data_IF_504144604944
#
_entry.id   IF_504144604944
#
_cell.length_a   1.000
_cell.length_b   1.000
_cell.length_c   1.000
_cell.angle_alpha   90.00
_cell.angle_beta   90.00
_cell.angle_gamma   90.00
#
_symmetry.space_group_name_H-M   'P 1'
#
loop_
_entity.id
_entity.type
_entity.pdbx_description
1 polymer ?
#
# COMPACT_ATOMS: atom_id res chain seq x y z
N UNK A 1 -17.25 22.07 -5.36
CA UNK A 1 -15.92 22.13 -5.17
C UNK A 1 -14.92 21.03 -6.05
N UNK A 2 -13.66 21.51 -6.54
CA UNK A 2 -12.69 20.71 -7.43
C UNK A 2 -11.53 20.26 -6.99
N UNK A 3 -11.68 18.29 -7.04
CA UNK A 3 -10.66 18.02 -6.26
C UNK A 3 -9.71 17.82 -7.30
N UNK A 4 -8.58 18.06 -7.15
CA UNK A 4 -7.28 17.51 -8.15
C UNK A 4 -7.04 16.32 -7.63
N UNK A 5 -6.61 14.88 -8.00
CA UNK A 5 -5.76 13.96 -7.64
C UNK A 5 -4.72 13.76 -8.48
N UNK A 6 -3.26 13.59 -8.01
CA UNK A 6 -2.18 13.92 -8.54
C UNK A 6 -1.29 12.98 -7.57
N UNK A 7 -0.24 12.58 -8.56
CA UNK A 7 0.84 11.19 -8.33
C UNK A 7 0.67 10.17 -7.84
N UNK A 8 -0.25 9.81 -8.93
CA UNK A 8 -0.59 8.27 -9.19
C UNK A 8 -0.54 7.84 -10.86
N UNK A 9 -0.86 6.35 -10.96
CA UNK A 9 -0.72 5.73 -12.28
C UNK A 9 -2.03 6.54 -12.37
N UNK A 10 -3.42 5.87 -12.24
CA UNK A 10 -4.26 6.54 -12.51
C UNK A 10 -5.41 5.41 -11.63
N UNK A 11 -6.54 5.40 -12.46
CA UNK A 11 -7.95 4.82 -12.55
C UNK A 11 -8.38 4.02 -13.83
N UNK A 12 -8.85 2.83 -13.66
CA UNK A 12 -8.98 2.17 -13.18
C UNK A 12 -7.72 1.61 -12.51
N UNK A 13 -7.95 0.82 -10.68
CA UNK A 13 -6.18 0.68 -10.62
C UNK A 13 -5.75 -0.41 -10.91
N UNK A 14 -4.31 -0.45 -11.28
CA UNK A 14 -4.33 -1.88 -11.80
C UNK A 14 -3.08 -2.59 -10.73
N UNK A 15 -2.37 -1.49 -10.23
CA UNK A 15 -1.43 -2.08 -9.46
C UNK A 15 -0.70 -1.01 -8.36
N UNK A 16 -0.76 -0.60 -7.00
CA UNK A 16 -0.23 0.17 -5.98
C UNK A 16 -1.02 0.82 -4.88
N UNK A 17 -0.80 0.70 -3.91
CA UNK A 17 -1.09 1.66 -3.09
C UNK A 17 -1.75 3.09 -2.96
N UNK A 18 -1.57 3.82 -3.85
CA UNK A 18 -2.21 4.97 -4.11
C UNK A 18 -3.02 5.12 -5.03
N UNK A 19 -2.98 3.99 -6.11
CA UNK A 19 -3.80 3.51 -7.21
C UNK A 19 -5.33 3.04 -6.41
N UNK A 20 -5.26 2.07 -5.46
CA UNK A 20 -6.05 1.50 -4.25
C UNK A 20 -6.64 2.55 -3.53
N UNK A 21 -6.16 3.97 -3.32
CA UNK A 21 -6.38 4.57 -2.69
C UNK A 21 -7.52 5.56 -3.17
N UNK A 22 -6.87 5.90 -4.27
CA UNK A 22 -7.70 6.96 -5.18
C UNK A 22 -8.85 5.96 -5.64
N UNK A 23 -9.21 4.96 -6.40
CA UNK A 23 -9.82 3.96 -6.97
C UNK A 23 -11.60 3.79 -5.58
N UNK A 24 -10.76 3.88 -3.94
CA UNK A 24 -11.85 3.90 -3.32
C UNK A 24 -12.67 5.03 -3.13
N UNK A 25 -11.66 6.52 -2.81
CA UNK A 25 -12.05 7.64 -2.55
C UNK A 25 -13.34 7.94 -3.68
N UNK A 26 -12.71 7.81 -5.12
CA UNK A 26 -13.64 7.88 -5.67
C UNK A 26 -14.80 7.38 -5.61
N UNK A 27 -14.74 6.14 -5.64
CA UNK A 27 -16.43 4.91 -5.25
C UNK A 27 -16.86 5.34 -4.24
N UNK A 28 -16.14 5.67 -3.05
CA UNK A 28 -16.92 6.15 -2.23
C UNK A 28 -17.60 7.68 -1.89
N UNK A 29 -17.14 8.46 -2.83
CA UNK A 29 -18.27 9.75 -3.20
C UNK A 29 -19.35 9.75 -3.68
N UNK A 30 -19.96 10.28 -2.06
CA UNK A 30 -21.23 10.85 -2.06
C UNK A 30 -21.97 11.91 -2.36
N UNK A 31 -20.68 12.89 -2.21
CA UNK A 31 -21.54 14.21 -2.21
C UNK A 31 -21.13 14.98 -3.69
N UNK A 32 -22.67 15.37 -3.96
CA UNK A 32 -22.98 16.43 -5.12
C UNK A 32 -21.89 17.76 -5.15
N UNK A 33 -21.44 17.95 -3.65
CA UNK A 33 -20.49 19.14 -3.50
C UNK A 33 -19.08 18.87 -4.09
N UNK A 34 -18.85 17.93 -4.00
CA UNK A 34 -17.08 17.37 -4.22
C UNK A 34 -17.30 16.83 -6.13
N UNK A 35 -15.99 17.20 -6.79
CA UNK A 35 -15.96 17.04 -8.17
C UNK A 35 -14.40 16.23 -8.26
N UNK A 36 -14.14 15.31 -8.46
CA UNK A 36 -12.81 14.61 -8.49
C UNK A 36 -12.71 14.81 -9.85
N UNK A 37 -10.86 14.90 -10.10
CA UNK A 37 -10.14 15.09 -11.25
C UNK A 37 -8.97 14.41 -10.73
N UNK A 38 -9.21 13.04 -11.86
CA UNK A 38 -7.87 12.05 -11.18
C UNK A 38 -6.44 12.44 -12.31
N UNK A 39 -5.86 12.76 -12.27
CA UNK A 39 -4.62 12.47 -13.48
C UNK A 39 -4.23 11.47 -13.64
N UNK A 40 -3.98 11.34 -14.71
CA UNK A 40 -3.57 9.32 -15.24
C UNK A 40 -2.27 9.25 -15.99
N UNK A 41 -1.43 8.51 -15.84
CA UNK A 41 -0.48 8.86 -16.70
C UNK A 41 -0.63 7.58 -18.21
N UNK A 42 -0.94 8.55 -19.90
CA UNK A 42 -1.34 8.21 -20.86
C UNK A 42 -0.36 6.87 -21.64
N UNK A 43 0.89 6.12 -20.65
CA UNK A 43 1.38 5.56 -20.86
C UNK A 43 1.11 3.84 -20.80
N UNK A 44 0.88 4.24 -19.43
CA UNK A 44 0.61 3.11 -18.93
C UNK A 44 -1.43 2.53 -19.11
N UNK A 45 -2.28 2.97 -19.80
CA UNK A 45 -3.36 2.76 -19.73
C UNK A 45 -3.60 2.47 -21.68
N UNK A 46 -3.81 1.56 -21.97
CA UNK A 46 -4.53 0.97 -23.37
C UNK A 46 -5.69 1.95 -23.88
N UNK A 47 -6.36 1.56 -22.54
CA UNK A 47 -8.29 2.27 -23.20
C UNK A 47 -7.92 3.57 -22.13
N UNK A 48 -8.63 4.52 -22.96
CA UNK A 48 -8.68 5.87 -22.37
C UNK A 48 -10.25 6.20 -21.85
N UNK A 49 -10.53 6.25 -20.47
CA UNK A 49 -11.65 7.11 -19.97
C UNK A 49 -11.94 8.12 -19.94
N UNK A 50 -12.41 9.14 -20.23
CA UNK A 50 -12.80 10.58 -19.97
C UNK A 50 -13.26 10.86 -18.26
N UNK A 51 -13.92 9.65 -17.77
CA UNK A 51 -14.56 10.19 -16.78
C UNK A 51 -14.61 8.22 -16.22
N UNK A 52 -14.46 8.17 -15.11
CA UNK A 52 -14.42 7.09 -14.33
C UNK A 52 -15.01 7.20 -12.90
N UNK A 53 -16.27 5.73 -12.59
CA UNK A 53 -16.97 6.51 -11.60
C UNK A 53 -17.54 7.65 -11.12
N UNK A 54 -17.97 8.76 -12.05
CA UNK A 54 -17.83 9.76 -11.58
C UNK A 54 -16.88 11.16 -11.93
N UNK A 55 -15.61 10.19 -11.75
CA UNK A 55 -14.40 11.58 -11.84
C UNK A 55 -14.34 11.59 -13.33
N UNK A 56 -13.58 12.83 -13.47
CA UNK A 56 -13.07 13.33 -14.43
C UNK A 56 -11.43 12.64 -14.51
N UNK A 57 -11.13 12.03 -15.48
CA UNK A 57 -9.75 11.48 -15.92
C UNK A 57 -9.07 12.58 -16.74
N UNK A 58 -7.69 12.63 -16.79
CA UNK A 58 -6.93 13.51 -17.32
C UNK A 58 -5.67 12.46 -17.39
N UNK A 59 -5.31 12.74 -19.04
CA UNK A 59 -3.82 12.11 -19.14
C UNK A 59 -3.02 13.03 -19.40
N UNK A 60 -2.13 12.53 -19.09
CA UNK A 60 -0.57 13.19 -19.13
C UNK A 60 0.40 12.44 -19.92
N UNK A 61 0.82 12.29 -21.07
CA UNK A 61 1.84 11.60 -21.64
C UNK A 61 3.27 11.47 -20.98
N UNK A 62 3.09 10.80 -19.84
CA UNK A 62 4.51 11.13 -19.07
C UNK A 62 3.97 9.57 -18.35
N UNK A 63 5.02 8.93 -17.85
CA UNK A 63 4.95 7.76 -17.33
C UNK A 63 5.13 7.89 -15.78
N UNK A 64 4.40 7.71 -15.11
CA UNK A 64 4.30 8.34 -13.23
C UNK A 64 4.79 7.36 -12.31
N UNK A 65 5.70 6.83 -13.24
CA UNK A 65 7.25 5.83 -12.38
C UNK A 65 8.16 5.81 -12.96
N UNK A 66 9.53 5.87 -11.75
CA UNK A 66 10.62 6.11 -12.19
C UNK A 66 11.23 7.81 -11.83
N UNK A 67 12.40 8.17 -12.84
CA UNK A 67 12.51 9.44 -13.13
C UNK A 67 11.47 10.50 -13.99
N UNK A 68 10.40 9.92 -14.63
CA UNK A 68 10.05 10.51 -15.22
C UNK A 68 8.68 11.06 -14.41
N UNK A 69 8.30 10.42 -13.27
CA UNK A 69 7.51 10.79 -12.33
C UNK A 69 7.48 12.29 -12.07
N UNK A 70 8.61 12.96 -11.82
CA UNK A 70 8.73 14.10 -11.69
C UNK A 70 7.87 15.41 -12.39
N UNK A 71 8.47 14.45 -13.69
CA UNK A 71 8.15 15.74 -14.56
C UNK A 71 6.34 15.45 -14.80
N UNK A 72 6.12 13.74 -14.73
CA UNK A 72 4.60 14.06 -14.73
C UNK A 72 3.86 14.80 -13.67
N UNK A 73 4.10 14.99 -12.20
CA UNK A 73 3.57 15.19 -11.05
C UNK A 73 3.60 16.60 -11.30
N UNK A 74 4.73 17.62 -11.76
CA UNK A 74 4.86 19.19 -12.09
C UNK A 74 3.76 19.39 -13.06
N UNK A 75 3.96 18.42 -14.49
CA UNK A 75 2.81 18.94 -15.24
C UNK A 75 1.25 18.91 -14.65
N UNK A 76 1.19 17.36 -13.99
CA UNK A 76 -0.32 17.60 -13.51
C UNK A 76 -0.90 18.69 -12.51
N UNK A 77 0.45 18.73 -11.40
CA UNK A 77 0.04 20.12 -10.34
C UNK A 77 -0.31 21.43 -11.67
N UNK A 78 0.59 21.79 -12.54
CA UNK A 78 0.53 22.96 -13.16
C UNK A 78 -0.33 23.05 -13.97
N UNK A 79 -1.04 21.87 -14.37
CA UNK A 79 -1.98 21.86 -15.25
C UNK A 79 -3.29 21.74 -14.30
N UNK A 80 -3.38 21.03 -13.12
CA UNK A 80 -4.53 21.18 -12.00
C UNK A 80 -4.75 22.74 -11.26
N UNK A 81 -3.80 23.01 -11.42
CA UNK A 81 -3.70 24.76 -11.11
C UNK A 81 -5.17 25.81 -11.66
N UNK A 82 -5.03 25.61 -13.21
CA UNK A 82 -6.31 26.29 -13.86
C UNK A 82 -7.86 25.70 -13.38
N UNK A 83 -7.85 24.40 -12.97
CA UNK A 83 -9.27 23.59 -13.45
C UNK A 83 -9.66 23.17 -11.50
N UNK A 84 -8.83 22.93 -10.54
CA UNK A 84 -9.38 22.42 -9.29
C UNK A 84 -9.07 23.35 -8.54
N UNK A 85 -10.14 23.60 -7.35
CA UNK A 85 -9.76 24.17 -6.30
C UNK A 85 -8.95 23.80 -4.98
N UNK A 86 -8.93 22.49 -4.82
CA UNK A 86 -7.61 21.57 -4.06
C UNK A 86 -6.91 20.51 -5.03
N UNK A 87 -5.46 21.06 -4.55
CA UNK A 87 -4.97 19.95 -4.98
C UNK A 87 -4.70 18.50 -3.91
N UNK A 88 -4.54 17.49 -4.60
CA UNK A 88 -4.50 16.34 -3.38
C UNK A 88 -3.23 15.78 -4.25
N UNK A 89 -2.24 15.65 -3.52
CA UNK A 89 -0.80 15.20 -4.00
C UNK A 89 -0.66 13.90 -3.07
N UNK A 90 -0.29 12.98 -4.08
CA UNK A 90 0.04 11.74 -3.83
C UNK A 90 1.70 11.36 -3.87
N UNK A 91 2.32 11.36 -2.78
CA UNK A 91 3.92 11.54 -2.69
C UNK A 91 4.49 12.58 -3.08
N UNK A 92 6.26 12.49 -2.89
CA UNK A 92 6.40 13.85 -2.78
C UNK A 92 7.26 14.21 -4.13
N UNK A 93 7.29 13.63 -5.20
CA UNK A 93 8.26 13.33 -6.36
C UNK A 93 8.24 14.91 -7.01
N UNK A 94 6.56 15.00 -7.58
CA UNK A 94 6.71 16.67 -7.81
C UNK A 94 6.40 18.19 -7.09
N UNK A 95 6.74 17.55 -5.30
CA UNK A 95 6.81 18.66 -4.77
C UNK A 95 7.58 19.87 -4.90
N UNK A 96 9.00 19.69 -5.82
CA UNK A 96 9.36 20.48 -5.62
C UNK A 96 9.29 21.61 -6.72
N UNK A 97 7.92 21.73 -7.21
CA UNK A 97 6.73 22.57 -7.78
C UNK A 97 6.36 23.64 -7.08
N UNK A 98 6.19 23.49 -5.53
CA UNK A 98 5.21 23.81 -4.54
C UNK A 98 5.52 25.10 -4.07
N UNK A 99 6.80 25.71 -4.09
CA UNK A 99 7.29 27.30 -3.79
C UNK A 99 6.99 28.06 -4.84
N UNK A 100 7.26 27.28 -6.39
CA UNK A 100 6.75 28.60 -7.49
C UNK A 100 4.67 28.36 -7.36
N UNK A 101 4.46 27.39 -6.98
CA UNK A 101 2.71 27.22 -7.23
C UNK A 101 2.22 27.81 -6.16
N UNK A 102 2.90 28.26 -4.88
CA UNK A 102 2.43 29.43 -3.93
C UNK A 102 2.64 30.73 -4.32
N UNK A 103 3.81 31.19 -5.39
CA UNK A 103 3.73 32.56 -5.91
C UNK A 103 2.79 33.22 -6.85
N UNK A 104 1.93 31.57 -7.38
CA UNK A 104 0.59 31.96 -8.74
C UNK A 104 -0.59 31.41 -7.30
N UNK A 105 -0.76 30.96 -6.62
CA UNK A 105 -1.75 30.41 -6.33
C UNK A 105 -1.62 30.17 -4.67
N UNK A 106 -3.19 30.85 -4.20
CA UNK A 106 -3.75 30.19 -3.20
C UNK A 106 -4.18 29.23 -2.71
N UNK A 107 -4.28 28.70 -3.71
CA UNK A 107 -5.26 26.88 -3.82
C UNK A 107 -4.30 25.87 -2.54
N UNK A 108 -5.90 25.40 -2.12
CA UNK A 108 -5.32 24.56 -1.00
C UNK A 108 -4.75 23.18 -1.78
N UNK A 109 -3.38 22.97 -0.68
CA UNK A 109 -3.03 21.80 -1.07
C UNK A 109 -2.62 21.16 0.26
N UNK A 110 -2.98 20.11 -0.03
CA UNK A 110 -2.54 18.24 0.35
C UNK A 110 -1.67 17.56 -0.02
N UNK A 111 -1.01 17.31 1.00
CA UNK A 111 0.36 16.21 -0.01
C UNK A 111 0.39 15.07 1.29
N UNK A 112 -0.23 13.87 0.93
CA UNK A 112 0.22 12.46 0.87
C UNK A 112 2.06 12.37 1.24
N UNK A 113 2.61 12.14 2.16
CA UNK A 113 3.91 12.20 2.11
C UNK A 113 4.23 10.72 1.71
N UNK A 114 3.42 9.03 1.84
CA UNK A 114 3.95 8.20 1.61
C UNK A 114 4.95 7.64 2.59
N UNK A 115 5.77 6.66 2.13
CA UNK A 115 6.58 5.55 3.32
C UNK A 115 7.97 5.73 3.13
N UNK A 116 8.09 7.62 2.87
CA UNK A 116 9.43 7.86 3.22
C UNK A 116 10.33 7.59 1.86
N UNK A 117 9.95 7.37 0.97
CA UNK A 117 10.41 7.02 -0.46
C UNK A 117 12.15 7.49 -0.69
N UNK A 118 12.64 8.43 0.05
CA UNK A 118 14.37 8.48 0.13
C UNK A 118 14.76 7.74 1.24
N UNK A 119 14.45 6.50 1.66
CA UNK A 119 15.15 5.65 2.16
C UNK A 119 15.28 4.49 1.70
N UNK A 120 14.61 4.32 0.92
CA UNK A 120 14.09 2.77 0.02
C UNK A 120 15.69 2.85 -0.86
N UNK A 121 16.39 1.35 -0.91
CA UNK A 121 17.17 1.43 -1.85
C UNK A 121 17.27 0.73 -2.99
N UNK A 122 16.45 1.06 -3.35
CA UNK A 122 16.01 0.96 -4.92
C UNK A 122 16.48 2.32 -5.94
N UNK A 123 16.83 3.38 -4.86
CA UNK A 123 17.45 4.67 -5.23
C UNK A 123 18.11 4.68 -5.23
N UNK A 124 19.63 4.88 -6.09
CA UNK A 124 20.60 5.87 -6.22
C UNK A 124 20.47 6.98 -5.02
N UNK A 125 22.19 7.00 -4.32
CA UNK A 125 22.30 8.32 -3.28
C UNK A 125 21.65 9.98 -4.33
N UNK A 126 21.48 10.00 -5.08
CA UNK A 126 21.34 11.65 -5.85
C UNK A 126 20.08 11.57 -6.08
N UNK A 127 19.18 10.47 -6.19
CA UNK A 127 17.98 10.56 -6.39
C UNK A 127 17.27 10.50 -5.20
N UNK A 128 17.89 9.83 -3.83
CA UNK A 128 17.77 9.82 -2.35
C UNK A 128 17.66 11.30 -1.72
N UNK A 129 18.55 11.95 -2.31
CA UNK A 129 18.71 13.26 -1.72
C UNK A 129 17.92 14.36 -2.31
N UNK A 130 16.96 13.85 -3.81
CA UNK A 130 16.53 15.08 -4.41
C UNK A 130 14.75 14.69 -3.72
N UNK A 131 14.27 13.36 -3.17
CA UNK A 131 13.20 12.86 -2.91
C UNK A 131 13.37 13.57 -1.11
N UNK A 132 14.40 13.30 -0.69
CA UNK A 132 14.23 14.00 0.82
C UNK A 132 14.45 15.62 0.83
N UNK A 133 15.10 15.93 -0.48
CA UNK A 133 14.64 18.21 -0.68
C UNK A 133 13.24 18.50 -1.18
N UNK A 134 12.59 17.40 -1.84
CA UNK A 134 10.92 17.40 -2.47
C UNK A 134 10.37 17.16 -1.40
N UNK A 135 10.23 16.36 -0.20
CA UNK A 135 9.61 16.48 0.56
C UNK A 135 9.52 16.78 1.83
N UNK A 136 11.17 17.99 1.92
CA UNK A 136 11.11 19.22 2.73
C UNK A 136 10.13 20.35 2.24
N UNK A 137 10.34 20.45 1.11
CA UNK A 137 9.10 21.54 0.09
C UNK A 137 7.49 21.04 0.55
N UNK A 138 7.62 20.20 0.28
CA UNK A 138 6.13 19.09 0.66
C UNK A 138 5.94 19.43 1.83
N UNK A 139 6.40 19.59 2.98
CA UNK A 139 5.92 19.75 4.22
C UNK A 139 6.04 21.10 4.53
N UNK A 140 7.09 22.23 3.91
CA UNK A 140 7.01 23.82 4.04
C UNK A 140 6.01 24.42 3.43
N UNK A 141 5.37 23.38 2.01
CA UNK A 141 4.25 24.65 1.58
C UNK A 141 2.86 23.77 1.44
N UNK A 142 2.61 22.81 1.81
CA UNK A 142 1.18 22.21 2.06
C UNK A 142 0.70 23.05 2.89
N UNK A 143 -0.81 23.35 2.83
CA UNK A 143 -1.24 23.53 3.86
C UNK A 143 -1.81 22.30 4.89
N UNK A 144 -1.61 21.15 4.45
CA UNK A 144 -1.89 19.93 5.15
C UNK A 144 -0.58 18.76 4.69
N UNK A 145 -0.04 18.38 5.61
CA UNK A 145 0.64 17.22 5.23
C UNK A 145 -0.47 15.96 5.45
N UNK A 146 -0.40 14.58 4.80
CA UNK A 146 -1.18 13.21 5.49
C UNK A 146 0.07 12.48 5.65
N UNK A 147 -0.43 11.63 6.65
CA UNK A 147 1.25 10.82 6.99
C UNK A 147 -0.15 9.45 6.84
N UNK A 148 0.00 8.76 6.56
CA UNK A 148 -0.30 7.13 6.49
C UNK A 148 -0.28 5.93 7.40
N UNK A 149 1.27 6.47 8.62
CA UNK A 149 0.75 5.45 9.41
C UNK A 149 1.52 6.41 10.39
N UNK A 150 1.54 6.08 12.28
CA UNK A 150 1.88 6.95 13.19
C UNK A 150 3.43 6.96 13.43
N UNK A 151 3.96 6.12 12.53
CA UNK A 151 5.64 6.02 12.56
C UNK A 151 5.75 7.47 11.37
N UNK A 152 5.03 7.60 10.60
CA UNK A 152 5.15 8.80 9.70
C UNK A 152 5.20 10.20 10.08
N UNK A 153 3.74 9.64 10.72
CA UNK A 153 3.04 11.32 11.61
C UNK A 153 4.51 11.78 12.46
N UNK A 154 5.21 10.73 13.19
CA UNK A 154 6.44 11.23 14.46
C UNK A 154 7.82 11.72 13.45
N UNK A 155 7.96 11.01 12.72
CA UNK A 155 9.20 11.52 11.37
C UNK A 155 8.44 13.07 11.18
N UNK A 156 7.52 13.37 10.80
CA UNK A 156 7.40 14.24 10.20
C UNK A 156 7.43 15.25 11.47
N UNK A 157 6.71 15.43 12.35
CA UNK A 157 7.25 16.01 13.77
C UNK A 157 8.54 15.98 14.16
N UNK A 158 9.15 15.36 14.31
CA UNK A 158 10.64 15.00 14.80
C UNK A 158 11.37 15.90 14.05
N UNK A 159 11.25 15.50 12.30
CA UNK A 159 12.22 16.16 11.34
C UNK A 159 11.99 17.13 11.07
N UNK A 160 10.60 18.09 10.95
CA UNK A 160 10.29 19.30 10.05
C UNK A 160 9.50 19.78 11.46
N UNK A 161 9.14 19.64 12.88
CA UNK A 161 8.25 20.26 13.83
C UNK A 161 6.81 20.74 13.21
N UNK A 162 5.87 19.83 12.27
CA UNK A 162 4.79 20.12 12.02
C UNK A 162 4.36 18.86 12.12
N UNK A 163 2.93 19.30 12.80
CA UNK A 163 2.37 17.85 12.68
C UNK A 163 1.29 17.55 11.09
N UNK A 164 1.04 16.34 11.20
CA UNK A 164 0.14 15.86 9.87
C UNK A 164 -0.88 15.32 10.31
N UNK A 165 -1.60 15.00 8.94
CA UNK A 165 -3.04 14.50 9.63
C UNK A 165 -2.77 13.13 9.52
N UNK A 166 -3.42 11.81 10.00
CA UNK A 166 -3.39 10.37 10.29
C UNK A 166 -4.76 9.92 9.72
N UNK A 167 -3.95 9.48 8.01
CA UNK A 167 -4.71 9.19 7.12
C UNK A 167 -4.49 7.49 6.78
N UNK A 168 -4.90 6.85 7.49
CA UNK A 168 -4.06 5.41 6.66
C UNK A 168 -4.66 4.57 5.37
N UNK A 169 -4.69 3.48 5.03
CA UNK A 169 -5.56 2.63 4.16
C UNK A 169 -6.85 1.99 4.31
N UNK A 170 -7.35 1.38 3.88
CA UNK A 170 -8.52 1.17 3.67
C UNK A 170 -8.29 -0.41 3.40
N UNK A 171 -9.15 -1.63 3.64
CA UNK A 171 -8.96 -3.37 3.49
C UNK A 171 -9.91 -3.72 3.07
N UNK A 172 -11.48 -3.10 3.69
CA UNK A 172 -12.51 -3.64 3.44
C UNK A 172 -13.38 -4.34 1.90
N UNK A 173 -12.29 -3.64 1.12
CA UNK A 173 -12.99 -3.98 -1.03
C UNK A 173 -12.12 -5.25 -1.14
N UNK A 174 -11.69 -6.04 0.03
CA UNK A 174 -11.05 -7.28 -0.69
C UNK A 174 -12.25 -8.45 0.35
N UNK A 175 -12.81 -8.33 0.56
CA UNK A 175 -14.34 -8.64 1.26
C UNK A 175 -15.38 -9.17 0.28
N UNK A 176 -15.15 -10.20 -0.63
CA UNK A 176 -16.02 -10.95 -1.38
C UNK A 176 -16.98 -12.11 -1.23
N UNK A 177 -17.73 -12.08 -1.60
CA UNK A 177 -18.44 -13.50 -1.62
C UNK A 177 -17.93 -14.28 -2.87
N UNK A 178 -17.32 -15.42 -2.74
CA UNK A 178 -16.46 -16.52 -3.38
C UNK A 178 -17.26 -17.33 -4.26
N UNK A 179 -18.55 -17.46 -3.94
CA UNK A 179 -19.84 -18.57 -4.87
C UNK A 179 -19.55 -19.35 -4.66
N UNK A 180 -18.96 -20.35 -3.48
CA UNK A 180 -18.25 -21.47 -3.09
C UNK A 180 -17.55 -22.02 -4.06
N UNK A 181 -16.10 -21.21 -4.20
CA UNK A 181 -15.41 -21.38 -5.31
C UNK A 181 -14.16 -22.18 -4.23
N UNK A 182 -14.44 -22.27 -2.83
CA UNK A 182 -13.13 -22.63 -1.56
C UNK A 182 -12.51 -24.09 -2.44
N UNK A 183 -12.93 -24.68 -2.64
CA UNK A 183 -12.91 -26.19 -2.89
C UNK A 183 -12.25 -26.36 -4.35
N UNK A 184 -12.46 -25.35 -5.61
CA UNK A 184 -11.97 -25.28 -6.48
C UNK A 184 -10.57 -24.93 -6.62
N UNK A 185 -10.67 -23.43 -5.77
CA UNK A 185 -9.21 -23.27 -5.38
C UNK A 185 -8.32 -23.37 -4.65
N UNK A 186 -8.84 -23.98 -3.73
CA UNK A 186 -8.03 -24.76 -2.75
C UNK A 186 -7.02 -26.46 -3.46
N UNK A 187 -8.19 -27.00 -4.37
CA UNK A 187 -7.27 -28.07 -4.94
C UNK A 187 -6.67 -27.73 -5.93
N UNK A 188 -7.12 -26.23 -6.70
CA UNK A 188 -6.27 -25.91 -7.88
C UNK A 188 -4.78 -26.15 -7.32
N UNK A 189 -4.71 -25.42 -6.34
CA UNK A 189 -3.36 -25.41 -5.87
C UNK A 189 -2.29 -26.52 -4.49
N UNK A 190 -4.05 -27.13 -4.35
CA UNK A 190 -3.16 -28.54 -3.37
C UNK A 190 -2.99 -27.92 -2.61
N UNK A 191 -3.90 -27.17 -1.47
CA UNK A 191 -4.33 -27.10 -0.24
C UNK A 191 -4.95 -27.72 0.48
N UNK A 192 -4.65 -27.14 1.82
CA UNK A 192 -5.96 -27.26 2.93
C UNK A 192 -6.16 -26.42 3.94
N UNK A 193 -7.17 -26.33 4.15
CA UNK A 193 -7.47 -25.45 5.42
C UNK A 193 -6.61 -25.09 6.60
N UNK A 194 -6.08 -24.43 7.24
CA UNK A 194 -4.85 -24.36 7.82
C UNK A 194 -3.74 -25.12 7.54
N UNK A 195 -3.62 -25.56 6.54
CA UNK A 195 -2.20 -26.17 6.07
C UNK A 195 -1.12 -25.56 5.36
N UNK A 196 -1.06 -24.43 5.17
CA UNK A 196 -0.34 -23.41 4.80
C UNK A 196 -0.37 -21.91 5.44
N UNK A 197 1.07 -21.45 5.07
CA UNK A 197 0.86 -20.06 5.39
C UNK A 197 1.57 -19.31 4.08
N UNK A 198 0.77 -17.91 4.23
CA UNK A 198 0.57 -16.94 3.22
C UNK A 198 1.59 -15.80 3.49
N UNK A 199 2.53 -15.72 2.29
CA UNK A 199 3.01 -14.56 2.32
C UNK A 199 2.47 -13.78 0.65
N UNK A 200 2.05 -12.32 0.60
CA UNK A 200 1.98 -11.88 -0.71
C UNK A 200 2.50 -10.28 -0.40
N UNK A 201 3.68 -10.08 -1.24
CA UNK A 201 4.03 -8.45 -1.67
C UNK A 201 5.07 -8.45 -2.84
N UNK A 202 5.31 -7.36 -3.15
CA UNK A 202 6.34 -7.42 -4.69
C UNK A 202 7.47 -7.63 -3.96
N UNK A 203 8.48 -8.79 -4.59
CA UNK A 203 9.78 -9.38 -4.77
C UNK A 203 10.39 -8.41 -4.90
N UNK A 204 10.89 -7.82 -3.53
CA UNK A 204 12.20 -7.00 -3.18
C UNK A 204 12.99 -6.86 -1.78
N UNK A 205 14.14 -6.95 -1.68
CA UNK A 205 15.17 -7.61 -0.60
C UNK A 205 14.55 -6.69 1.08
N UNK A 206 13.79 -5.35 1.19
CA UNK A 206 13.38 -4.75 2.01
C UNK A 206 11.74 -5.28 2.32
N UNK A 207 11.59 -6.54 1.90
CA UNK A 207 10.21 -7.06 2.07
C UNK A 207 10.91 -8.09 2.90
N UNK A 208 11.86 -8.57 3.23
CA UNK A 208 12.10 -9.87 3.52
C UNK A 208 12.53 -10.88 3.41
N UNK A 209 12.20 -11.14 2.02
CA UNK A 209 11.55 -12.31 1.26
C UNK A 209 12.79 -13.52 1.17
N UNK A 210 13.64 -13.41 1.19
CA UNK A 210 14.64 -14.30 1.37
C UNK A 210 15.09 -14.79 2.79
N UNK A 211 14.56 -14.31 3.33
CA UNK A 211 14.57 -14.54 5.11
C UNK A 211 13.63 -15.13 5.62
N UNK A 212 12.06 -15.07 4.74
CA UNK A 212 11.11 -15.57 4.98
C UNK A 212 11.26 -17.20 4.08
N UNK A 213 11.50 -17.23 3.46
CA UNK A 213 11.80 -18.64 2.40
C UNK A 213 12.59 -19.52 3.46
N UNK A 214 13.58 -18.97 3.41
CA UNK A 214 14.57 -20.13 4.59
C UNK A 214 14.42 -20.17 5.68
N UNK A 215 13.07 -19.52 6.52
CA UNK A 215 13.41 -19.92 7.97
C UNK A 215 11.50 -20.66 7.33
N UNK A 216 11.08 -20.58 6.08
CA UNK A 216 10.02 -21.94 5.76
C UNK A 216 10.67 -23.45 5.12
N UNK A 217 12.11 -23.09 4.57
CA UNK A 217 12.99 -24.35 4.22
C UNK A 217 13.64 -25.14 5.45
N UNK A 218 13.77 -24.24 6.54
CA UNK A 218 14.34 -24.83 7.77
C UNK A 218 13.57 -25.40 8.79
N UNK A 219 11.91 -25.03 8.76
CA UNK A 219 10.67 -25.43 9.31
C UNK A 219 10.08 -26.31 8.72
N UNK A 220 10.35 -26.62 7.36
CA UNK A 220 9.51 -27.10 6.81
C UNK A 220 7.99 -27.39 6.50
N UNK A 221 7.02 -26.45 7.19
CA UNK A 221 5.92 -25.48 6.68
C UNK A 221 5.53 -25.23 5.16
N UNK A 222 4.66 -25.63 5.24
CA UNK A 222 3.95 -25.00 3.73
C UNK A 222 4.07 -23.58 3.53
N UNK A 223 4.88 -23.30 2.61
CA UNK A 223 4.66 -21.62 2.55
C UNK A 223 3.89 -21.58 1.04
N UNK A 224 2.91 -20.67 0.29
CA UNK A 224 2.65 -19.76 -0.60
C UNK A 224 2.89 -18.45 -0.57
N UNK A 225 3.95 -18.05 -1.65
CA UNK A 225 4.63 -17.16 -1.59
C UNK A 225 3.86 -16.56 -2.80
N UNK A 226 2.96 -15.18 -3.26
CA UNK A 226 2.58 -14.41 -4.53
C UNK A 226 3.30 -13.35 -4.50
N UNK A 227 3.92 -13.01 -5.48
CA UNK A 227 4.31 -11.86 -5.97
C UNK A 227 4.83 -12.25 -7.34
N UNK A 228 5.62 -10.52 -7.95
CA UNK A 228 6.08 -10.27 -9.33
C UNK A 228 7.58 -10.87 -9.32
N UNK A 229 7.76 -12.45 -9.51
CA UNK A 229 9.29 -12.82 -9.54
C UNK A 229 10.17 -12.63 -10.45
N UNK A 230 9.19 -12.22 -11.39
CA UNK A 230 10.43 -12.03 -12.89
C UNK A 230 10.44 -10.34 -12.76
N UNK A 231 9.99 -9.58 -12.53
CA UNK A 231 10.35 -8.27 -12.40
C UNK A 231 11.60 -7.49 -12.33
N UNK A 232 12.94 -8.61 -11.28
CA UNK A 232 14.24 -8.18 -10.61
C UNK A 232 14.80 -9.08 -10.72
N UNK A 233 16.19 -8.98 -11.01
CA UNK A 233 17.05 -9.90 -11.02
C UNK A 233 17.22 -10.35 -9.64
N UNK A 234 17.05 -9.87 -8.90
CA UNK A 234 16.68 -10.28 -6.99
C UNK A 234 15.27 -11.77 -7.14
N UNK A 235 14.05 -11.03 -7.70
CA UNK A 235 13.26 -12.36 -7.83
C UNK A 235 13.20 -13.12 -8.65
N UNK A 236 14.23 -13.65 -10.01
CA UNK A 236 14.01 -14.30 -10.31
C UNK A 236 15.12 -15.53 -10.15
N UNK A 237 16.67 -14.79 -9.22
CA UNK A 237 17.32 -15.39 -8.52
C UNK A 237 17.04 -16.40 -7.48
N UNK A 238 15.74 -16.11 -6.42
CA UNK A 238 15.15 -16.26 -5.64
C UNK A 238 13.99 -17.31 -6.56
N UNK A 239 13.54 -17.37 -7.16
CA UNK A 239 12.26 -18.31 -7.94
C UNK A 239 13.82 -19.37 -8.37
N UNK A 240 14.78 -19.07 -9.24
CA UNK A 240 16.23 -20.33 -9.39
C UNK A 240 15.69 -20.99 -8.20
N UNK A 241 15.94 -20.46 -7.36
CA UNK A 241 16.85 -21.38 -6.01
C UNK A 241 15.69 -21.88 -4.90
N UNK A 242 14.42 -21.54 -4.78
CA UNK A 242 13.02 -22.03 -4.05
C UNK A 242 12.73 -22.70 -4.97
N UNK A 243 12.15 -22.42 -6.20
CA UNK A 243 11.09 -23.13 -6.86
C UNK A 243 11.09 -24.71 -6.67
N UNK A 244 12.13 -25.12 -6.39
CA UNK A 244 12.33 -26.90 -6.47
C UNK A 244 11.92 -27.55 -5.10
N UNK A 245 11.94 -26.78 -4.54
CA UNK A 245 11.37 -26.89 -2.92
C UNK A 245 9.96 -27.66 -2.51
N UNK A 246 10.21 -28.31 -2.10
CA UNK A 246 8.91 -29.49 -2.18
C UNK A 246 7.69 -28.55 -1.28
N UNK A 247 7.96 -27.48 0.21
CA UNK A 247 7.20 -27.03 1.04
C UNK A 247 7.25 -25.48 0.74
N UNK A 248 7.88 -25.11 -0.51
CA UNK A 248 7.56 -23.94 -1.02
C UNK A 248 6.45 -23.85 -2.42
N UNK A 249 5.69 -22.96 -2.41
CA UNK A 249 5.29 -22.80 -3.72
C UNK A 249 5.31 -21.33 -3.88
N UNK A 250 5.74 -20.63 -4.95
CA UNK A 250 6.12 -19.58 -5.37
C UNK A 250 5.12 -18.93 -6.67
N UNK A 251 4.29 -18.16 -6.35
CA UNK A 251 2.82 -18.29 -7.57
C UNK A 251 3.13 -16.72 -7.99
N UNK A 252 3.14 -16.47 -9.01
CA UNK A 252 2.98 -15.03 -9.88
C UNK A 252 1.88 -14.17 -9.23
N UNK A 253 1.96 -12.80 -9.52
CA UNK A 253 1.01 -11.68 -8.85
C UNK A 253 -0.41 -12.53 -9.11
N UNK A 254 -1.02 -12.15 -7.99
CA UNK A 254 -2.25 -12.84 -8.63
C UNK A 254 -3.45 -11.42 -7.90
N UNK A 255 -4.28 -11.16 -8.96
CA UNK A 255 -5.20 -9.50 -8.94
C UNK A 255 -6.95 -10.67 -8.65
N UNK A 256 -6.60 -11.86 -8.74
CA UNK A 256 -8.40 -12.22 -8.51
C UNK A 256 -8.70 -12.19 -7.38
N UNK A 257 -9.17 -10.93 -7.12
CA UNK A 257 -10.08 -10.77 -5.22
C UNK A 257 -10.58 -11.92 -4.68
N UNK A 258 -11.70 -12.86 -5.64
CA UNK A 258 -12.05 -14.46 -5.03
C UNK A 258 -10.82 -15.11 -5.03
N UNK A 259 -10.13 -15.43 -5.40
CA UNK A 259 -8.89 -16.23 -5.41
C UNK A 259 -7.77 -15.41 -4.39
N UNK A 260 -7.61 -14.84 -3.97
CA UNK A 260 -6.93 -13.88 -3.06
C UNK A 260 -7.73 -14.09 -1.46
N UNK A 261 -8.77 -13.47 -1.81
CA UNK A 261 -9.91 -13.78 -0.73
C UNK A 261 -9.95 -15.53 0.29
N UNK A 262 -9.91 -16.10 -0.68
CA UNK A 262 -10.11 -17.57 -0.34
C UNK A 262 -8.91 -18.36 0.38
N UNK A 263 -7.11 -17.56 -0.28
CA UNK A 263 -5.88 -17.84 0.50
C UNK A 263 -5.56 -17.12 1.07
N UNK A 264 -6.13 -16.06 1.60
CA UNK A 264 -6.41 -15.27 2.93
C UNK A 264 -7.14 -15.91 4.02
N UNK A 265 -8.32 -16.62 3.53
CA UNK A 265 -9.46 -17.28 4.49
C UNK A 265 -8.82 -18.61 5.16
N UNK A 266 -8.36 -19.40 4.65
CA UNK A 266 -7.96 -20.25 4.85
C UNK A 266 -6.11 -20.83 5.30
N UNK A 267 -5.50 -19.98 5.43
CA UNK A 267 -3.97 -19.96 5.58
C UNK A 267 -4.21 -20.17 7.30
N UNK A 268 -2.97 -20.59 7.49
CA UNK A 268 -2.67 -20.69 9.15
C UNK A 268 -2.23 -19.60 9.09
N UNK A 269 -1.01 -18.80 9.07
CA UNK A 269 -0.91 -17.46 9.36
C UNK A 269 -0.40 -16.83 7.91
N UNK A 270 -0.60 -15.32 8.17
CA UNK A 270 -0.70 -14.68 7.33
C UNK A 270 0.81 -13.96 7.48
N UNK A 271 2.09 -13.82 6.61
CA UNK A 271 2.95 -13.67 7.00
C UNK A 271 3.41 -12.07 6.10
N UNK A 272 3.92 -11.21 6.43
CA UNK A 272 3.96 -10.06 6.84
C UNK A 272 5.76 -9.25 6.56
N UNK A 273 6.97 -9.37 5.85
CA UNK A 273 7.85 -9.41 5.77
C UNK A 273 8.37 -7.88 5.55
N UNK A 274 7.48 -6.77 5.42
CA UNK A 274 7.85 -5.31 4.85
C UNK A 274 8.89 -4.83 6.23
N UNK A 275 9.84 -4.06 5.87
CA UNK A 275 10.64 -3.37 6.89
C UNK A 275 10.69 -2.03 6.46
N UNK A 276 10.17 -1.48 5.57
CA UNK A 276 10.11 0.28 5.00
C UNK A 276 8.83 0.65 4.75
N UNK A 277 8.12 1.79 5.16
CA UNK A 277 7.22 2.03 4.22
C UNK A 277 6.17 2.83 5.87
N UNK A 278 4.55 2.71 5.00
CA UNK A 278 3.97 2.87 6.00
C UNK A 278 3.04 2.12 6.48
N UNK A 279 1.47 2.51 6.31
CA UNK A 279 0.28 1.54 6.62
C UNK A 279 0.25 0.44 5.20
N UNK A 280 0.67 -0.80 5.03
CA UNK A 280 0.79 -1.23 3.97
C UNK A 280 -0.46 -1.95 3.62
N UNK A 281 -1.11 -1.99 2.25
CA UNK A 281 -2.24 -1.90 2.06
C UNK A 281 -2.71 -3.45 2.08
N UNK A 282 -1.56 -4.21 2.09
CA UNK A 282 -1.26 -5.98 1.73
C UNK A 282 -1.35 -6.68 3.48
N UNK A 283 -1.36 -5.69 3.93
CA UNK A 283 -0.84 -5.97 5.81
C UNK A 283 -2.58 -5.86 6.15
N UNK A 284 -3.24 -4.61 5.50
CA UNK A 284 -4.88 -4.24 5.93
C UNK A 284 -5.51 -5.40 5.45
N UNK A 285 -5.36 -5.54 4.47
CA UNK A 285 -6.21 -6.30 3.58
C UNK A 285 -6.31 -7.70 4.21
N UNK A 286 -5.15 -8.04 4.93
CA UNK A 286 -4.74 -9.66 5.26
C UNK A 286 -5.51 -9.66 6.73
N UNK A 287 -5.42 -8.43 7.53
CA UNK A 287 -6.23 -8.36 8.53
C UNK A 287 -8.30 -8.79 9.01
N UNK A 288 -8.53 -8.58 7.90
CA UNK A 288 -10.09 -8.46 7.58
C UNK A 288 -10.67 -10.52 7.53
N UNK A 289 -9.57 -11.11 7.35
CA UNK A 289 -9.84 -12.35 7.27
C UNK A 289 -9.69 -12.87 8.87
N UNK A 290 -9.02 -12.15 9.86
CA UNK A 290 -8.77 -12.79 11.06
C UNK A 290 -8.04 -13.95 11.37
N UNK A 291 -7.30 -14.20 10.18
CA UNK A 291 -6.02 -14.83 10.55
C UNK A 291 -5.04 -14.57 10.64
N UNK A 292 -4.18 -15.55 12.17
CA UNK A 292 -3.29 -14.82 12.72
C UNK A 292 -2.33 -14.15 12.02
N UNK A 293 -1.49 -12.88 11.98
CA UNK A 293 -0.40 -12.41 11.27
C UNK A 293 1.12 -12.44 12.32
N UNK A 294 2.00 -12.99 11.36
CA UNK A 294 3.36 -12.89 11.51
C UNK A 294 3.79 -11.60 10.88
N UNK A 295 4.32 -10.36 11.44
CA UNK A 295 4.95 -9.52 11.04
C UNK A 295 6.21 -9.14 11.07
N UNK A 296 6.95 -8.45 10.17
CA UNK A 296 8.38 -7.73 10.18
C UNK A 296 8.11 -7.00 11.62
N UNK A 297 9.44 -6.85 12.66
CA UNK A 297 9.45 -6.03 13.53
C UNK A 297 10.04 -4.87 13.65
N UNK A 298 9.31 -4.02 12.96
CA UNK A 298 8.96 -2.54 13.18
C UNK A 298 8.24 -2.07 13.34
N UNK A 299 8.53 -0.81 13.79
CA UNK A 299 7.48 0.46 14.28
C UNK A 299 5.90 0.69 13.32
N UNK A 300 6.13 0.61 11.96
CA UNK A 300 5.18 0.66 11.10
C UNK A 300 4.06 -0.66 11.22
N UNK A 301 4.84 -1.91 11.02
CA UNK A 301 4.13 -2.84 11.22
C UNK A 301 3.40 -2.92 12.70
N UNK A 302 4.13 -2.79 13.85
CA UNK A 302 3.29 -2.58 14.95
C UNK A 302 2.19 -1.74 15.21
N UNK A 303 2.57 -0.57 14.98
CA UNK A 303 1.46 0.51 14.88
C UNK A 303 0.06 -0.09 13.54
N UNK A 304 0.71 -0.60 13.12
CA UNK A 304 -0.92 -1.06 12.07
C UNK A 304 -1.50 -2.24 12.66
N UNK A 305 -1.04 -3.43 13.44
CA UNK A 305 -1.34 -4.09 14.04
C UNK A 305 -1.72 -3.94 15.55
N UNK A 306 -1.67 -2.75 15.96
CA UNK A 306 -1.31 -2.15 17.61
C UNK A 306 -0.74 -3.09 18.82
N UNK A 307 0.49 -3.60 18.14
CA UNK A 307 0.90 -4.41 18.62
C UNK A 307 0.57 -5.86 19.03
N UNK A 308 -0.49 -6.18 18.10
CA UNK A 308 -1.28 -7.33 18.68
C UNK A 308 -0.92 -8.54 17.96
N UNK A 309 0.06 -8.46 16.77
CA UNK A 309 0.53 -9.52 15.93
C UNK A 309 1.76 -10.25 16.41
N UNK A 310 1.72 -10.98 15.49
CA UNK A 310 3.42 -12.15 16.23
C UNK A 310 4.37 -11.38 15.54
N UNK A 311 5.64 -11.23 16.02
CA UNK A 311 6.37 -10.12 15.31
C UNK A 311 8.03 -10.70 15.52
N UNK A 312 8.65 -10.54 14.52
CA UNK A 312 10.04 -11.52 14.04
C UNK A 312 11.07 -10.52 13.39
N UNK A 313 12.38 -10.44 13.80
CA UNK A 313 13.14 -9.78 13.11
C UNK A 313 14.11 -11.10 12.87
N UNK A 314 14.37 -11.88 13.05
CA UNK A 314 15.33 -12.76 11.93
C UNK A 314 14.49 -14.29 11.48
N UNK A 315 15.05 -14.94 10.97
CA UNK A 315 15.04 -16.43 10.89
C UNK A 315 14.68 -17.74 11.73
N UNK A 316 15.28 -17.14 12.97
CA UNK A 316 14.62 -17.90 14.14
C UNK A 316 13.96 -17.71 15.18
N UNK A 317 13.88 -16.18 15.10
CA UNK A 317 12.12 -16.12 15.72
C UNK A 317 11.11 -16.28 14.90
N UNK A 318 11.27 -16.12 13.74
CA UNK A 318 9.80 -16.09 12.93
C UNK A 318 9.57 -17.88 12.69
N UNK A 319 10.79 -18.58 13.00
CA UNK A 319 10.07 -20.30 13.41
C UNK A 319 10.20 -20.40 14.83
N UNK A 320 10.22 -19.88 15.36
CA UNK A 320 9.69 -19.80 17.08
C UNK A 320 8.40 -19.63 17.05
N UNK A 321 8.13 -18.77 16.21
CA UNK A 321 6.33 -18.47 16.65
C UNK A 321 5.62 -19.35 15.84
N UNK A 322 6.13 -19.65 14.62
CA UNK A 322 5.61 -20.83 13.71
C UNK A 322 5.02 -22.12 14.62
N UNK A 323 6.22 -22.44 15.70
CA UNK A 323 6.19 -23.80 16.21
C UNK A 323 5.48 -23.46 17.97
N UNK A 324 5.41 -22.22 17.56
CA UNK A 324 4.63 -22.01 19.45
C UNK A 324 3.47 -22.77 19.32
N UNK A 325 3.13 -23.71 20.58
CA UNK A 325 1.87 -24.06 20.80
C UNK A 325 0.88 -23.27 21.78
N UNK A 326 0.20 -22.92 20.90
CA UNK A 326 -0.92 -21.82 21.69
C UNK A 326 -2.17 -22.23 20.40
N UNK A 327 -2.92 -22.49 20.27
CA UNK A 327 -4.11 -22.17 19.32
C UNK A 327 -4.90 -21.19 19.57
N UNK A 328 -5.33 -21.37 20.83
CA UNK A 328 -5.60 -20.26 21.64
C UNK A 328 -5.10 -18.62 21.06
N UNK A 329 -4.07 -18.90 21.65
CA UNK A 329 -3.05 -17.56 21.34
C UNK A 329 -3.34 -17.07 20.13
N UNK A 330 -2.95 -17.66 18.99
CA UNK A 330 -3.02 -17.65 17.69
C UNK A 330 -4.72 -17.11 17.27
N UNK A 331 -5.54 -17.71 17.56
CA UNK A 331 -6.94 -17.67 17.38
C UNK A 331 -7.05 -16.13 18.09
N UNK A 332 -6.82 -15.51 18.99
CA UNK A 332 -7.01 -14.30 19.40
C UNK A 332 -6.19 -12.99 18.61
N UNK A 333 -4.94 -13.99 18.31
CA UNK A 333 -4.27 -12.89 17.78
C UNK A 333 -5.26 -12.26 16.09
N UNK A 334 -6.09 -13.46 15.70
CA UNK A 334 -6.94 -13.51 14.41
C UNK A 334 -8.24 -12.20 14.69
N UNK A 335 -8.59 -13.09 16.07
CA UNK A 335 -9.71 -11.86 16.33
C UNK A 335 -9.17 -10.55 16.42
N UNK A 336 -7.88 -10.08 16.88
CA UNK A 336 -7.54 -8.79 17.29
C UNK A 336 -7.33 -7.78 16.08
N UNK A 337 -6.41 -8.70 15.00
CA UNK A 337 -6.51 -8.68 13.51
C UNK A 337 -7.97 -8.31 12.97
N UNK A 338 -9.03 -8.17 12.92
CA UNK A 338 -10.47 -8.38 12.03
C UNK A 338 -10.92 -6.89 12.93
N UNK A 339 -10.87 -7.33 14.28
CA UNK A 339 -11.78 -6.37 15.05
C UNK A 339 -10.49 -4.58 14.65
N UNK A 340 -9.63 -4.50 14.50
CA UNK A 340 -8.54 -3.84 14.25
C UNK A 340 -8.72 -3.03 13.09
N UNK A 341 -9.06 -4.38 11.62
CA UNK A 341 -9.32 -3.82 10.80
C UNK A 341 -10.95 -2.98 9.94
N UNK A 342 -12.07 -3.89 10.74
CA UNK A 342 -13.30 -3.22 10.33
C UNK A 342 -13.55 -1.80 11.52
N UNK A 343 -12.58 -1.30 12.38
CA UNK A 343 -12.85 0.01 13.42
C UNK A 343 -11.84 1.04 12.29
N UNK A 344 -10.41 0.50 11.88
CA UNK A 344 -9.36 1.64 11.62
C UNK A 344 -9.40 1.63 10.59
N UNK A 345 -9.52 0.59 9.49
CA UNK A 345 -9.19 0.45 7.92
C UNK A 345 -10.33 0.05 6.91
N UNK A 346 -11.65 0.79 7.44
CA UNK A 346 -12.51 0.69 6.36
C UNK A 346 -12.50 2.21 5.51
N UNK A 347 -12.51 1.73 4.50
CA UNK A 347 -12.72 3.11 3.14
C UNK A 347 -13.36 4.04 2.80
N UNK A 348 -15.04 3.90 3.57
CA UNK A 348 -15.63 4.72 4.20
C UNK A 348 -15.01 5.75 5.27
N UNK A 349 -14.59 5.04 6.04
CA UNK A 349 -13.71 6.12 7.23
C UNK A 349 -12.76 6.92 6.40
N UNK A 350 -11.80 6.27 5.75
CA UNK A 350 -10.46 6.88 5.14
C UNK A 350 -11.07 8.00 4.29
N UNK A 351 -12.04 7.91 3.47
CA UNK A 351 -12.93 8.58 2.30
C UNK A 351 -13.23 10.51 3.31
N UNK A 352 -14.25 9.82 4.26
CA UNK A 352 -14.49 10.63 5.21
C UNK A 352 -13.84 11.56 5.58
N UNK A 353 -12.44 11.22 5.89
CA UNK A 353 -11.39 12.03 6.46
C UNK A 353 -10.44 12.66 5.20
N UNK A 354 -9.93 11.82 4.33
CA UNK A 354 -9.79 13.08 3.46
C UNK A 354 -11.16 14.52 3.16
N UNK A 355 -12.06 13.90 2.83
CA UNK A 355 -13.68 14.69 2.90
C UNK A 355 -13.05 16.08 3.52
N UNK A 356 -12.99 15.74 4.97
CA UNK A 356 -12.58 16.56 5.67
C UNK A 356 -11.64 17.79 5.51
N UNK A 357 -10.85 17.30 5.15
CA UNK A 357 -9.13 18.01 4.48
C UNK A 357 -9.63 19.07 3.69
N UNK A 358 -10.58 18.38 2.61
CA UNK A 358 -10.96 19.43 1.19
C UNK A 358 -12.00 20.68 2.04
N UNK A 359 -12.77 20.27 2.98
CA UNK A 359 -13.79 21.19 3.52
C UNK A 359 -13.03 22.38 4.21
N UNK A 360 -12.61 21.62 5.10
CA UNK A 360 -11.88 22.28 6.48
C UNK A 360 -10.98 23.62 5.79
N UNK A 361 -12.10 25.31 6.17
CA UNK A 361 -10.95 26.74 6.35
C UNK A 361 -9.97 26.58 6.46
#
# INVERSE_FOLDING_TARGET
MKVAIIGTVGVPANYGGFETLVENIVRQNRSDELEYSVYCSSKNYNEQHWVYRGAKVVYIPLKANGIQSIFYDVFSVLHALRQADVLLVLGVSGCCILPFVRLLSRKRIIVNIDGLEHRRDKWNKWIRKFLKFSEALAVKYADVIVSDNKGIQDYVLEEYGKKSALIEYGGDHVICDTNNMEEEILGKYQLSENGYSLALCRIEPENNVEMILRAFVASGELLIFIGNWHNSEFGRRLKEEYETISNIKLLESIYDIKVLNVLRTYCKFYLHGHSAGGTNPSLVEAMYFGRPVLAFNVVYNRETTEGKAGYFGNEQELIALMNEDGEEVWKRNGEAMREIAYRRYCWNVIANKYERLYLKN
#
